data_IF_637987826385
#
_entry.id   IF_637987826385
#
_cell.length_a   1.000
_cell.length_b   1.000
_cell.length_c   1.000
_cell.angle_alpha   90.00
_cell.angle_beta   90.00
_cell.angle_gamma   90.00
#
_symmetry.space_group_name_H-M   'P 1'
#
loop_
_entity.id
_entity.type
_entity.pdbx_description
1 polymer ?
#
# COMPACT_ATOMS: atom_id res chain seq x y z
N UNK A 1 61.82 24.95 -1.39
CA UNK A 1 61.37 23.48 -1.83
C UNK A 1 59.79 23.44 -0.75
N UNK A 2 58.74 24.05 -1.58
CA UNK A 2 57.64 24.72 -0.59
C UNK A 2 56.71 23.50 -1.17
N UNK A 3 56.18 22.19 0.24
CA UNK A 3 55.95 21.27 0.60
C UNK A 3 54.33 21.34 0.70
N UNK A 4 53.34 20.56 -0.31
CA UNK A 4 52.33 20.20 0.01
C UNK A 4 51.03 20.68 0.61
N UNK A 5 50.80 21.88 -0.68
CA UNK A 5 49.13 21.74 -0.59
C UNK A 5 47.98 20.75 0.29
N UNK A 6 47.64 21.63 1.12
CA UNK A 6 46.45 20.94 1.84
C UNK A 6 45.19 21.69 1.56
N UNK A 7 45.28 21.55 -0.05
CA UNK A 7 43.80 21.72 -0.63
C UNK A 7 42.77 21.17 -0.23
N UNK A 8 41.44 21.58 1.28
CA UNK A 8 40.64 20.55 1.55
C UNK A 8 39.61 20.23 0.68
N UNK A 9 39.63 19.35 -0.02
CA UNK A 9 38.61 18.61 -1.28
C UNK A 9 37.43 17.71 -0.19
N UNK A 10 36.07 18.16 -0.70
CA UNK A 10 34.93 17.49 -0.83
C UNK A 10 34.59 17.01 0.22
N UNK A 11 33.22 16.78 0.67
CA UNK A 11 32.57 16.78 -0.03
C UNK A 11 30.88 16.93 0.03
N UNK A 12 30.20 17.93 0.03
CA UNK A 12 28.92 18.29 0.85
C UNK A 12 27.68 17.03 -0.33
N UNK A 13 27.93 15.84 0.08
CA UNK A 13 26.84 15.09 0.14
C UNK A 13 25.44 15.75 0.22
N UNK A 14 24.72 16.33 -0.84
CA UNK A 14 23.17 16.59 -0.88
C UNK A 14 22.77 14.84 -0.86
N UNK A 15 21.96 14.43 0.52
CA UNK A 15 21.56 13.62 0.03
C UNK A 15 20.41 13.83 -0.52
N UNK A 16 19.74 13.24 -1.58
CA UNK A 16 18.63 13.59 -2.75
C UNK A 16 18.02 12.58 -1.87
N UNK A 17 16.28 12.80 -1.07
CA UNK A 17 15.62 12.22 -0.64
C UNK A 17 14.81 11.66 -1.57
N UNK A 18 14.42 10.25 -1.62
CA UNK A 18 13.46 10.18 -2.30
C UNK A 18 12.12 10.58 -2.64
N UNK A 19 11.72 11.02 -3.62
CA UNK A 19 10.42 11.60 -3.71
C UNK A 19 8.79 10.15 -2.87
N UNK A 20 8.48 10.91 -2.23
CA UNK A 20 7.23 10.29 -1.51
C UNK A 20 6.13 9.88 -2.39
N UNK A 21 5.89 8.83 -2.35
CA UNK A 21 4.47 8.44 -3.14
C UNK A 21 3.35 7.80 -2.27
N UNK A 22 2.09 8.51 -2.49
CA UNK A 22 1.10 8.21 -1.44
C UNK A 22 0.82 6.60 -1.88
N UNK A 23 0.65 6.09 -1.16
CA UNK A 23 0.21 4.65 -1.15
C UNK A 23 -1.04 4.07 -1.19
N UNK A 24 -1.95 3.50 -1.75
CA UNK A 24 -3.26 2.88 -1.66
C UNK A 24 -3.36 1.45 -1.18
N UNK A 25 -4.05 1.50 -0.14
CA UNK A 25 -4.61 0.58 0.92
C UNK A 25 -6.02 -0.22 0.70
N UNK A 26 -5.89 -1.12 0.07
CA UNK A 26 -7.09 -1.99 -0.31
C UNK A 26 -7.61 -2.27 0.95
N UNK A 27 -8.24 -2.03 1.60
CA UNK A 27 -9.06 -2.75 3.63
C UNK A 27 -9.39 -4.08 2.95
N UNK A 28 -9.30 -5.44 3.85
CA UNK A 28 -9.30 -6.48 3.82
C UNK A 28 -8.68 -7.19 2.46
N UNK A 29 -7.35 -6.77 1.96
CA UNK A 29 -7.35 -6.66 0.68
C UNK A 29 -7.66 -7.38 -0.38
N UNK A 30 -7.44 -8.73 -0.92
CA UNK A 30 -8.31 -9.87 -1.77
C UNK A 30 -9.87 -9.73 -1.33
N UNK A 31 -10.43 -9.67 -0.10
CA UNK A 31 -11.81 -9.83 0.50
C UNK A 31 -12.62 -8.37 0.49
N UNK A 32 -11.49 -7.33 0.22
CA UNK A 32 -12.32 -6.37 0.80
C UNK A 32 -13.22 -5.92 2.42
N UNK A 33 -13.94 -5.15 1.85
CA UNK A 33 -14.75 -4.30 2.57
C UNK A 33 -16.17 -5.57 3.03
N UNK A 34 -15.65 -6.49 4.16
CA UNK A 34 -17.05 -7.41 4.21
C UNK A 34 -16.57 -7.91 5.86
N UNK A 35 -17.71 -8.88 6.29
CA UNK A 35 -17.38 -9.57 7.70
C UNK A 35 -16.72 -11.04 7.63
N UNK A 36 -16.10 -11.20 8.55
CA UNK A 36 -15.37 -12.27 8.63
C UNK A 36 -13.59 -12.20 8.68
N UNK A 37 -13.32 -11.08 8.13
CA UNK A 37 -12.31 -10.02 8.27
C UNK A 37 -12.02 -9.74 9.35
N UNK A 38 -10.36 -10.31 9.99
CA UNK A 38 -10.01 -9.83 11.29
C UNK A 38 -9.37 -7.96 10.68
N UNK A 39 -9.67 -7.04 10.45
CA UNK A 39 -9.43 -5.77 10.13
C UNK A 39 -7.92 -5.29 10.76
N UNK A 40 -7.98 -5.80 12.52
CA UNK A 40 -6.76 -5.60 13.24
C UNK A 40 -5.61 -6.34 12.39
N UNK A 41 -5.78 -7.46 12.67
CA UNK A 41 -4.59 -8.49 11.60
C UNK A 41 -4.84 -7.63 10.68
N UNK A 42 -5.38 -7.10 9.91
CA UNK A 42 -4.90 -6.63 8.58
C UNK A 42 -4.11 -5.58 9.04
N UNK A 43 -4.62 -4.49 9.46
CA UNK A 43 -3.44 -3.22 9.83
C UNK A 43 -2.26 -3.70 10.40
N UNK A 44 -2.28 -4.86 10.80
CA UNK A 44 -0.82 -5.60 11.44
C UNK A 44 0.75 -5.23 10.35
N UNK A 45 1.59 -4.81 11.29
CA UNK A 45 2.88 -4.74 10.10
C UNK A 45 2.64 -3.37 8.97
N UNK A 46 1.32 -2.72 8.65
CA UNK A 46 1.04 -1.59 7.58
C UNK A 46 1.72 -0.34 8.36
N UNK A 47 2.87 0.73 7.79
CA UNK A 47 2.35 1.84 8.32
C UNK A 47 1.70 2.84 6.80
N UNK A 48 1.17 3.68 7.92
CA UNK A 48 0.16 4.62 7.17
C UNK A 48 0.47 6.01 7.50
N UNK A 49 0.63 7.00 5.99
CA UNK A 49 1.33 8.13 6.24
C UNK A 49 0.09 8.71 5.66
N UNK A 50 0.39 10.35 5.97
CA UNK A 50 -0.03 11.76 5.53
C UNK A 50 -0.16 11.45 4.00
N UNK A 51 -1.11 11.70 3.48
CA UNK A 51 -1.42 11.28 1.75
C UNK A 51 -1.60 9.97 1.36
N UNK A 52 -1.42 8.82 1.83
CA UNK A 52 -1.93 7.57 1.75
C UNK A 52 -3.55 7.69 0.94
N UNK A 53 -4.08 6.64 0.59
CA UNK A 53 -5.34 6.68 0.82
C UNK A 53 -5.89 4.86 1.42
N UNK A 54 -7.16 5.44 2.43
CA UNK A 54 -7.70 3.80 2.16
C UNK A 54 -8.84 3.55 1.05
N UNK A 55 -9.15 2.43 0.17
CA UNK A 55 -10.15 1.72 -1.04
C UNK A 55 -10.54 1.11 -0.12
N UNK A 56 -12.06 0.95 0.30
CA UNK A 56 -13.09 0.20 -0.04
C UNK A 56 -13.73 -0.37 -0.73
N UNK A 57 -13.69 -1.76 -0.92
CA UNK A 57 -14.55 -2.39 -1.81
C UNK A 57 -15.56 -2.98 -1.51
N UNK A 58 -16.71 -2.98 -1.80
CA UNK A 58 -18.10 -3.99 -1.12
C UNK A 58 -19.13 -3.91 -2.08
N UNK A 59 -20.10 -4.69 -2.69
CA UNK A 59 -21.32 -4.31 -3.08
C UNK A 59 -21.80 -3.10 -2.63
N UNK A 60 -22.53 -2.49 -3.43
CA UNK A 60 -23.34 -1.71 -3.41
C UNK A 60 -24.45 -1.58 -2.92
N UNK A 61 -24.64 -1.03 -1.66
CA UNK A 61 -26.26 -0.95 -1.02
C UNK A 61 -26.29 -2.78 0.15
N UNK A 62 -24.88 -3.47 0.49
CA UNK A 62 -24.76 -4.81 1.63
C UNK A 62 -23.91 -4.02 2.46
N UNK A 63 -23.08 -2.87 2.38
CA UNK A 63 -22.09 -2.33 3.38
C UNK A 63 -22.07 -0.74 2.75
N UNK A 64 -21.72 0.05 4.01
CA UNK A 64 -21.40 1.20 3.91
C UNK A 64 -19.91 1.22 5.09
N UNK A 65 -19.35 2.89 4.67
CA UNK A 65 -18.09 3.34 5.45
C UNK A 65 -18.45 4.59 6.22
N UNK A 66 -18.18 4.70 7.57
CA UNK A 66 -18.08 5.91 8.16
C UNK A 66 -17.20 5.96 8.55
N UNK A 67 -16.79 7.30 8.58
CA UNK A 67 -15.64 7.65 9.69
C UNK A 67 -15.99 8.32 10.98
N UNK A 68 -15.63 7.74 11.94
CA UNK A 68 -16.47 7.96 13.65
C UNK A 68 -15.21 8.51 14.47
N UNK A 69 -15.48 8.73 15.57
CA UNK A 69 -14.71 8.89 16.52
C UNK A 69 -14.31 7.71 17.49
N UNK A 70 -13.55 7.58 18.56
CA UNK A 70 -13.20 6.29 19.05
C UNK A 70 -14.42 6.04 20.14
N UNK A 71 -14.89 6.95 20.69
CA UNK A 71 -16.27 6.18 21.35
C UNK A 71 -17.10 5.88 20.48
N UNK A 72 -17.14 6.31 18.92
CA UNK A 72 -18.32 6.11 18.35
C UNK A 72 -18.15 4.58 18.10
N UNK A 73 -17.09 4.52 17.52
CA UNK A 73 -15.87 2.92 17.31
C UNK A 73 -16.12 1.89 18.18
N UNK A 74 -16.08 2.09 19.38
CA UNK A 74 -15.97 1.22 20.52
C UNK A 74 -17.31 0.90 20.72
N UNK A 75 -18.71 1.52 20.64
CA UNK A 75 -19.53 1.77 21.17
C UNK A 75 -20.57 1.06 19.48
N UNK A 76 -19.61 1.15 18.44
CA UNK A 76 -20.22 1.42 17.17
C UNK A 76 -21.99 1.76 17.23
N UNK A 77 -21.65 3.17 17.58
CA UNK A 77 -22.49 4.10 17.35
C UNK A 77 -22.38 4.84 15.68
N UNK A 78 -23.34 4.75 15.25
CA UNK A 78 -23.66 4.70 13.80
C UNK A 78 -24.37 6.20 14.02
N UNK A 79 -23.37 7.56 12.68
CA UNK A 79 -23.51 8.66 12.46
C UNK A 79 -25.25 8.82 11.31
N UNK A 80 -25.53 10.28 11.39
CA UNK A 80 -26.33 10.18 10.06
C UNK A 80 -26.37 9.22 9.09
N UNK A 81 -27.51 8.93 8.44
CA UNK A 81 -27.54 8.08 7.06
C UNK A 81 -26.52 9.26 5.67
N UNK A 82 -26.29 10.72 5.83
CA UNK A 82 -26.01 11.50 5.41
C UNK A 82 -24.67 11.52 5.38
N UNK A 83 -23.73 10.57 5.73
CA UNK A 83 -22.69 11.11 6.38
C UNK A 83 -21.93 9.61 5.99
N UNK A 84 -22.53 8.65 5.32
CA UNK A 84 -22.19 7.67 4.90
C UNK A 84 -21.56 7.75 3.74
N UNK A 85 -20.24 7.04 3.34
CA UNK A 85 -19.82 6.78 2.20
C UNK A 85 -20.80 5.04 1.37
N UNK A 86 -21.09 5.10 0.38
CA UNK A 86 -22.12 3.63 0.23
C UNK A 86 -21.89 3.88 -1.79
N UNK A 87 -20.55 3.95 -1.91
CA UNK A 87 -20.58 3.91 -3.53
C UNK A 87 -19.95 2.46 -3.82
N UNK A 88 -20.05 1.60 -2.86
CA UNK A 88 -19.20 0.33 -3.26
C UNK A 88 -17.80 0.15 -3.51
N UNK A 89 -17.13 0.95 -3.69
CA UNK A 89 -15.67 1.33 -4.06
C UNK A 89 -15.23 2.89 -3.76
N UNK A 90 -15.20 3.56 -2.28
CA UNK A 90 -14.73 4.22 -1.40
C UNK A 90 -13.67 4.74 -1.26
N UNK A 91 -12.86 5.57 -1.47
CA UNK A 91 -11.43 5.73 -1.58
C UNK A 91 -11.80 6.95 -0.44
N UNK A 92 -10.65 6.98 0.71
CA UNK A 92 -10.66 8.17 1.91
C UNK A 92 -9.10 8.11 1.60
N UNK A 93 -8.92 9.86 1.49
CA UNK A 93 -7.54 10.36 1.86
C UNK A 93 -7.24 10.45 3.04
N UNK A 94 -6.05 9.57 3.60
CA UNK A 94 -5.47 10.51 5.08
C UNK A 94 -5.22 11.87 5.16
N UNK A 95 -6.09 12.54 5.42
CA UNK A 95 -5.44 14.05 5.04
C UNK A 95 -4.55 14.61 6.56
N UNK A 96 -4.22 13.94 7.62
CA UNK A 96 -3.76 14.05 9.12
C UNK A 96 -3.19 12.91 9.77
N UNK A 97 -2.35 13.60 10.25
CA UNK A 97 -1.52 12.30 11.61
C UNK A 97 -2.92 12.18 12.29
N UNK A 98 -2.12 11.20 13.26
CA UNK A 98 -2.93 10.24 14.36
C UNK A 98 -4.32 9.16 13.83
N UNK A 99 -5.00 8.61 15.13
CA UNK A 99 -5.85 7.36 15.00
C UNK A 99 -7.04 8.17 14.16
N UNK A 100 -7.38 7.10 13.16
CA UNK A 100 -8.82 7.31 12.18
C UNK A 100 -9.44 5.69 12.41
N UNK A 101 -10.73 6.02 12.83
CA UNK A 101 -11.85 5.16 12.70
C UNK A 101 -12.78 4.61 12.09
N UNK A 102 -12.71 3.66 11.53
CA UNK A 102 -14.33 3.47 10.37
C UNK A 102 -14.89 2.38 10.89
N UNK A 103 -15.59 2.60 10.58
CA UNK A 103 -17.44 1.30 10.57
C UNK A 103 -18.15 1.21 9.53
N UNK A 104 -18.47 -0.55 9.33
CA UNK A 104 -19.67 -0.29 8.54
C UNK A 104 -21.17 -0.21 9.85
N UNK A 105 -22.20 0.89 9.11
CA UNK A 105 -22.89 1.17 9.78
C UNK A 105 -24.69 0.17 9.54
N UNK A 106 -24.46 -0.88 9.10
CA UNK A 106 -25.27 -2.09 8.33
C UNK A 106 -25.76 -2.50 9.64
N UNK A 107 -26.89 -3.00 10.08
CA UNK A 107 -27.31 -3.48 11.67
C UNK A 107 -26.22 -3.71 12.39
N UNK A 108 -26.05 -5.30 12.56
CA UNK A 108 -24.82 -5.70 13.61
C UNK A 108 -23.20 -5.83 12.87
N UNK A 109 -23.37 -5.14 11.95
CA UNK A 109 -21.83 -5.52 11.04
C UNK A 109 -20.39 -4.71 11.73
N UNK A 110 -20.54 -3.69 12.23
CA UNK A 110 -19.72 -3.49 13.24
C UNK A 110 -19.62 -3.80 14.67
N UNK A 111 -20.61 -4.69 15.38
CA UNK A 111 -20.84 -5.32 15.93
C UNK A 111 -19.46 -6.75 16.03
N UNK A 112 -20.12 -7.18 14.90
CA UNK A 112 -19.91 -8.29 14.29
C UNK A 112 -18.00 -8.61 13.68
N UNK A 113 -17.16 -7.06 13.89
CA UNK A 113 -15.93 -7.16 13.75
C UNK A 113 -15.70 -6.34 12.42
N UNK A 114 -16.40 -5.69 11.36
CA UNK A 114 -16.55 -5.29 10.23
C UNK A 114 -16.35 -3.50 11.05
N UNK A 115 -15.04 -3.26 11.39
CA UNK A 115 -14.71 -1.73 11.48
C UNK A 115 -12.84 -1.67 11.79
N UNK A 116 -12.61 -1.00 11.31
CA UNK A 116 -11.03 -0.54 11.10
C UNK A 116 -10.86 0.59 12.00
N UNK A 117 -9.21 0.39 12.43
CA UNK A 117 -8.72 1.93 13.34
C UNK A 117 -7.17 1.60 12.53
N UNK A 118 -7.00 2.38 12.65
CA UNK A 118 -5.05 2.83 12.04
C UNK A 118 -5.08 4.04 12.74
N UNK A 119 -3.33 4.11 12.57
CA UNK A 119 -2.95 5.37 13.66
C UNK A 119 -2.28 5.58 11.73
N UNK A 120 -2.10 7.16 11.86
CA UNK A 120 -1.30 7.70 10.91
C UNK A 120 -0.42 8.36 11.02
N UNK A 121 0.74 8.32 10.50
CA UNK A 121 2.38 9.20 11.20
C UNK A 121 2.13 10.62 10.21
N UNK A 122 2.74 11.07 10.32
CA UNK A 122 2.80 12.45 10.25
C UNK A 122 3.90 13.06 8.89
N UNK A 123 5.14 12.06 9.10
CA UNK A 123 6.26 11.41 8.13
C UNK A 123 5.53 11.41 6.78
N UNK A 124 6.11 12.27 5.67
CA UNK A 124 5.90 11.87 4.39
C UNK A 124 6.64 10.51 4.66
N UNK A 125 5.85 9.60 3.60
CA UNK A 125 6.28 8.12 3.62
C UNK A 125 7.64 8.00 2.94
N UNK A 126 8.49 7.18 4.37
CA UNK A 126 10.10 6.51 3.91
C UNK A 126 10.15 6.19 2.82
N UNK A 127 11.42 6.98 1.96
CA UNK A 127 11.76 6.25 0.73
C UNK A 127 12.07 5.29 0.42
N UNK A 128 11.13 4.42 -0.36
CA UNK A 128 11.37 2.67 -0.84
C UNK A 128 12.96 2.83 -1.17
N UNK A 129 12.96 2.06 -0.55
CA UNK A 129 14.86 1.44 -1.12
C UNK A 129 15.33 1.38 -2.54
N UNK A 130 16.16 2.52 -2.89
CA UNK A 130 16.55 2.13 -4.58
C UNK A 130 16.82 0.65 -4.85
N UNK A 131 15.72 0.48 -5.68
CA UNK A 131 15.77 -0.82 -6.96
C UNK A 131 17.54 -1.37 -7.02
N UNK A 132 17.80 -2.67 -7.04
CA UNK A 132 18.99 -3.31 -7.55
C UNK A 132 19.46 -2.59 -9.09
N UNK A 133 20.15 -2.04 -9.13
CA UNK A 133 20.66 -1.68 -10.50
C UNK A 133 20.36 -2.87 -11.39
N UNK A 134 20.53 -2.44 -12.53
CA UNK A 134 20.50 -4.21 -13.84
C UNK A 134 21.98 -3.84 -14.05
N UNK A 135 22.57 -5.06 -13.89
CA UNK A 135 23.60 -5.36 -14.18
C UNK A 135 24.46 -5.53 -15.81
N UNK A 136 24.35 -4.25 -16.26
CA UNK A 136 24.92 -4.48 -17.28
C UNK A 136 26.28 -4.82 -17.60
N UNK A 137 25.89 -6.59 -18.12
CA UNK A 137 27.09 -7.16 -18.81
C UNK A 137 27.42 -6.51 -20.06
N UNK A 138 28.75 -5.94 -20.14
CA UNK A 138 29.51 -5.62 -21.23
C UNK A 138 29.46 -6.49 -22.40
N UNK A 139 29.85 -5.64 -23.61
CA UNK A 139 29.57 -6.40 -24.41
C UNK A 139 30.55 -7.12 -25.34
N UNK A 140 29.86 -8.05 -26.32
CA UNK A 140 30.29 -9.03 -27.74
C UNK A 140 31.74 -9.22 -27.70
N UNK A 141 31.27 -11.03 -27.97
CA UNK A 141 31.87 -12.01 -28.76
C UNK A 141 31.45 -12.67 -29.67
N UNK A 142 31.10 -12.20 -30.59
CA UNK A 142 30.35 -12.82 -31.82
C UNK A 142 31.01 -14.42 -31.70
N UNK A 143 29.70 -15.46 -32.24
CA UNK A 143 29.94 -16.44 -32.44
C UNK A 143 28.64 -17.00 -33.09
N UNK A 144 28.54 -16.70 -34.70
CA UNK A 144 27.46 -16.85 -35.16
C UNK A 144 28.09 -18.72 -36.24
N UNK A 145 27.22 -19.66 -35.25
CA UNK A 145 27.41 -21.01 -35.96
C UNK A 145 25.44 -21.35 -35.82
N UNK A 146 25.01 -22.16 -37.12
CA UNK A 146 24.13 -21.82 -37.94
C UNK A 146 22.87 -22.55 -37.12
N UNK A 147 21.66 -21.74 -37.23
CA UNK A 147 19.82 -22.92 -37.49
C UNK A 147 20.13 -23.97 -37.67
N UNK A 148 19.99 -24.71 -37.12
CA UNK A 148 19.20 -25.85 -37.20
C UNK A 148 17.69 -26.09 -36.88
N UNK A 149 16.92 -25.36 -37.96
CA UNK A 149 15.91 -25.84 -37.93
C UNK A 149 15.57 -27.50 -37.91
N UNK A 150 14.66 -27.83 -36.99
CA UNK A 150 13.45 -28.98 -37.19
C UNK A 150 13.09 -29.05 -35.85
N UNK A 151 11.52 -28.66 -36.44
CA UNK A 151 10.60 -29.35 -35.88
C UNK A 151 10.30 -30.53 -34.37
N UNK A 152 9.25 -30.31 -33.57
CA UNK A 152 8.15 -30.59 -33.64
C UNK A 152 8.19 -32.48 -32.96
N UNK A 153 7.26 -32.28 -31.52
CA UNK A 153 6.44 -33.27 -31.01
C UNK A 153 6.05 -32.96 -29.53
N UNK A 154 4.66 -32.41 -29.65
CA UNK A 154 3.83 -33.66 -29.10
C UNK A 154 4.07 -34.55 -27.60
N UNK A 155 3.44 -33.75 -26.92
CA UNK A 155 2.00 -34.62 -25.85
C UNK A 155 2.57 -35.90 -25.63
N UNK A 156 1.71 -36.68 -24.43
CA UNK A 156 1.65 -37.48 -24.03
C UNK A 156 3.38 -37.99 -22.66
N UNK A 157 2.73 -39.10 -21.73
CA UNK A 157 2.58 -39.76 -21.29
C UNK A 157 2.01 -40.20 -19.58
N UNK A 158 0.90 -40.07 -18.91
CA UNK A 158 0.78 -40.90 -17.42
C UNK A 158 1.65 -41.20 -16.30
N UNK A 159 0.48 -40.83 -15.44
CA UNK A 159 -0.12 -41.98 -14.36
C UNK A 159 -1.63 -41.61 -14.53
#
# INVERSE_FOLDING_TARGET
MASKAFLIMIVVATIAAPPAFATDYVVGDRSGWTLGVNYTAWAEGKEFYVGDRLIFKYAKGVHNVYKVNGTAFQQCAVPSPSEALTSGSDVITLATPGRKWYICGVGEHCASGMKLVITVDSSIAPASAPAPAPTSGGPLMHNKKPMNFWSNWKLKIHF
#
